data_IF_996291329875
#
_entry.id   IF_996291329875
#
_cell.length_a   1.000
_cell.length_b   1.000
_cell.length_c   1.000
_cell.angle_alpha   90.00
_cell.angle_beta   90.00
_cell.angle_gamma   90.00
#
_symmetry.space_group_name_H-M   'P 1'
#
loop_
_entity.id
_entity.type
_entity.pdbx_description
1 polymer ?
#
# COMPACT_ATOMS: atom_id res chain seq x y z
N UNK A 1 -13.70 -16.23 -59.43
CA UNK A 1 -12.49 -17.77 -59.14
C UNK A 1 -12.74 -17.93 -57.68
N UNK A 2 -13.28 -19.19 -58.16
CA UNK A 2 -13.67 -19.94 -56.14
C UNK A 2 -12.47 -20.46 -56.06
N UNK A 3 -12.15 -20.39 -54.90
CA UNK A 3 -10.41 -21.01 -54.53
C UNK A 3 -11.93 -22.07 -53.28
N UNK A 4 -11.09 -23.47 -53.95
CA UNK A 4 -11.85 -23.97 -52.55
C UNK A 4 -10.75 -24.63 -51.67
N UNK A 5 -10.98 -24.08 -50.73
CA UNK A 5 -10.27 -25.07 -49.22
C UNK A 5 -10.67 -26.18 -49.30
N UNK A 6 -9.52 -26.67 -49.58
CA UNK A 6 -9.35 -28.51 -48.83
C UNK A 6 -9.17 -28.66 -47.64
N UNK A 7 -10.31 -29.47 -47.35
CA UNK A 7 -10.01 -29.68 -45.61
C UNK A 7 -9.01 -31.47 -45.69
N UNK A 8 -7.98 -31.12 -45.34
CA UNK A 8 -7.62 -32.64 -44.78
C UNK A 8 -8.23 -33.67 -43.66
N UNK A 9 -8.84 -34.68 -43.68
CA UNK A 9 -8.90 -35.80 -42.67
C UNK A 9 -8.06 -35.61 -41.74
N UNK A 10 -7.19 -35.49 -40.85
CA UNK A 10 -6.73 -35.93 -39.54
C UNK A 10 -7.03 -37.72 -39.13
N UNK A 11 -6.70 -38.32 -39.47
CA UNK A 11 -7.11 -39.92 -39.13
C UNK A 11 -6.42 -39.92 -37.99
N UNK A 12 -7.14 -40.23 -36.51
CA UNK A 12 -6.63 -40.95 -35.26
C UNK A 12 -7.51 -41.73 -34.83
N UNK A 13 -6.75 -43.50 -34.90
CA UNK A 13 -7.74 -44.27 -34.38
C UNK A 13 -7.22 -43.95 -32.50
N UNK A 14 -8.66 -44.76 -32.34
CA UNK A 14 -8.23 -44.97 -30.82
C UNK A 14 -8.58 -44.05 -29.87
N UNK A 15 -10.14 -44.40 -29.50
CA UNK A 15 -10.68 -43.93 -28.26
C UNK A 15 -10.24 -42.84 -27.39
N UNK A 16 -10.75 -41.39 -27.34
CA UNK A 16 -10.98 -40.55 -26.95
C UNK A 16 -12.02 -39.50 -27.48
N UNK A 17 -13.35 -39.89 -26.83
CA UNK A 17 -14.67 -38.92 -26.38
C UNK A 17 -13.95 -37.46 -26.46
N UNK A 18 -13.16 -37.04 -27.44
CA UNK A 18 -13.32 -35.45 -27.90
C UNK A 18 -14.74 -34.91 -28.20
N UNK A 19 -15.26 -34.83 -27.02
CA UNK A 19 -16.63 -33.82 -26.82
C UNK A 19 -16.53 -32.92 -28.53
N UNK A 20 -16.98 -32.94 -29.39
CA UNK A 20 -16.55 -31.95 -30.78
C UNK A 20 -17.67 -30.77 -30.08
N UNK A 21 -16.77 -29.87 -29.09
CA UNK A 21 -16.75 -28.78 -29.05
C UNK A 21 -17.29 -27.38 -29.79
N UNK A 22 -18.62 -27.94 -30.43
CA UNK A 22 -18.89 -26.73 -31.66
C UNK A 22 -18.53 -25.49 -31.26
N UNK A 23 -18.09 -24.73 -31.95
CA UNK A 23 -17.67 -23.07 -31.65
C UNK A 23 -18.99 -22.24 -30.88
N UNK A 24 -19.22 -21.50 -30.52
CA UNK A 24 -20.51 -20.90 -29.46
C UNK A 24 -20.91 -19.52 -31.05
N UNK A 25 -19.84 -19.40 -32.07
CA UNK A 25 -20.60 -18.80 -33.11
C UNK A 25 -21.26 -19.60 -33.93
N UNK A 26 -21.20 -20.85 -33.65
CA UNK A 26 -22.20 -21.54 -34.87
C UNK A 26 -24.02 -22.47 -34.14
N UNK A 27 -23.77 -21.68 -33.01
CA UNK A 27 -25.45 -22.71 -32.42
C UNK A 27 -26.48 -21.67 -32.63
N UNK A 28 -27.75 -22.97 -32.97
CA UNK A 28 -29.10 -21.90 -33.35
C UNK A 28 -29.02 -21.02 -31.90
N UNK A 29 -29.71 -19.57 -32.12
CA UNK A 29 -30.01 -18.70 -30.95
C UNK A 29 -30.24 -19.14 -29.94
N UNK A 30 -31.37 -19.88 -29.33
CA UNK A 30 -31.98 -20.42 -28.44
C UNK A 30 -30.78 -21.52 -27.64
N UNK A 31 -30.02 -22.27 -28.12
CA UNK A 31 -29.17 -23.14 -28.30
C UNK A 31 -27.80 -22.45 -27.39
N UNK A 32 -27.46 -20.77 -28.27
CA UNK A 32 -26.41 -20.01 -27.56
C UNK A 32 -26.93 -19.51 -26.55
N UNK A 33 -28.47 -19.12 -26.11
CA UNK A 33 -28.67 -18.40 -24.89
C UNK A 33 -28.56 -19.64 -23.76
N UNK A 34 -28.93 -20.73 -24.30
CA UNK A 34 -29.04 -22.12 -23.25
C UNK A 34 -27.65 -21.93 -22.36
N UNK A 35 -26.60 -22.21 -23.40
CA UNK A 35 -25.14 -22.27 -22.96
C UNK A 35 -24.47 -21.47 -22.80
N UNK A 36 -24.48 -20.07 -23.32
CA UNK A 36 -24.10 -18.97 -22.44
C UNK A 36 -24.26 -18.77 -20.99
N UNK A 37 -26.27 -19.03 -20.38
CA UNK A 37 -26.68 -19.23 -19.33
C UNK A 37 -25.59 -20.40 -18.49
N UNK A 38 -25.40 -21.43 -19.15
CA UNK A 38 -24.74 -22.39 -18.32
C UNK A 38 -23.28 -22.03 -17.77
N UNK A 39 -22.64 -21.38 -18.92
CA UNK A 39 -21.07 -20.85 -18.87
C UNK A 39 -21.05 -19.77 -17.69
N UNK A 40 -22.42 -18.83 -17.61
CA UNK A 40 -22.33 -17.85 -16.81
C UNK A 40 -22.87 -18.27 -15.30
N UNK A 41 -23.41 -19.27 -15.26
CA UNK A 41 -23.88 -19.94 -14.23
C UNK A 41 -22.82 -20.49 -12.98
N UNK A 42 -22.09 -21.40 -14.15
CA UNK A 42 -20.49 -21.82 -13.86
C UNK A 42 -19.52 -21.02 -13.33
N UNK A 43 -19.43 -19.89 -14.20
CA UNK A 43 -18.34 -18.86 -13.94
C UNK A 43 -18.89 -18.54 -12.27
N UNK A 44 -20.12 -17.80 -12.00
CA UNK A 44 -20.59 -17.69 -11.10
C UNK A 44 -20.09 -18.40 -9.68
N UNK A 45 -20.28 -19.53 -9.74
CA UNK A 45 -20.52 -20.46 -9.22
C UNK A 45 -18.74 -20.82 -8.43
N UNK A 46 -17.76 -21.02 -9.71
CA UNK A 46 -15.75 -20.67 -9.10
C UNK A 46 -16.10 -19.65 -8.83
N UNK A 47 -16.42 -18.55 -9.30
CA UNK A 47 -16.36 -17.64 -8.20
C UNK A 47 -16.62 -17.36 -6.93
N UNK A 48 -17.57 -17.60 -6.24
CA UNK A 48 -18.61 -18.41 -5.38
C UNK A 48 -17.56 -18.95 -4.33
N UNK A 49 -17.27 -20.18 -4.76
CA UNK A 49 -16.22 -21.21 -4.69
C UNK A 49 -15.10 -20.62 -4.15
N UNK A 50 -14.48 -19.29 -4.75
CA UNK A 50 -13.27 -18.85 -4.35
C UNK A 50 -13.07 -17.90 -3.65
N UNK A 51 -13.81 -17.40 -3.13
CA UNK A 51 -14.52 -16.45 -2.25
C UNK A 51 -13.91 -16.65 -1.05
N UNK A 52 -14.42 -17.73 -0.18
CA UNK A 52 -14.06 -17.89 1.27
C UNK A 52 -12.54 -18.52 1.32
N UNK A 53 -11.68 -18.71 -0.13
CA UNK A 53 -10.04 -18.76 0.32
C UNK A 53 -9.47 -18.16 0.04
N UNK A 54 -9.82 -16.87 -0.91
CA UNK A 54 -9.04 -15.36 -0.68
C UNK A 54 -9.57 -14.67 0.61
N UNK A 55 -10.42 -14.81 0.43
CA UNK A 55 -10.78 -14.04 2.16
C UNK A 55 -10.11 -14.51 3.07
N UNK A 56 -9.84 -15.99 3.22
CA UNK A 56 -8.54 -16.33 4.28
C UNK A 56 -7.15 -16.15 4.20
N UNK A 57 -6.81 -15.90 2.72
CA UNK A 57 -5.72 -15.44 2.71
C UNK A 57 -5.11 -14.06 2.88
N UNK A 58 -6.15 -13.03 2.40
CA UNK A 58 -6.23 -11.49 2.56
C UNK A 58 -6.47 -11.31 4.26
N UNK A 59 -6.94 -12.58 5.28
CA UNK A 59 -6.83 -12.33 6.71
C UNK A 59 -5.84 -12.70 7.40
N UNK A 60 -5.12 -13.73 6.84
CA UNK A 60 -3.99 -14.35 6.94
C UNK A 60 -2.66 -12.99 6.64
N UNK A 61 -2.71 -12.55 5.60
CA UNK A 61 -1.75 -11.27 5.48
C UNK A 61 -1.82 -10.29 6.23
N UNK A 62 -3.25 -10.34 6.24
CA UNK A 62 -3.61 -9.01 7.24
C UNK A 62 -2.81 -9.26 8.98
N UNK A 63 -3.58 -10.27 9.23
CA UNK A 63 -2.25 -10.70 10.83
C UNK A 63 -0.92 -10.90 10.79
N UNK A 64 -0.55 -11.34 9.70
CA UNK A 64 1.02 -11.24 9.84
C UNK A 64 1.75 -9.92 9.48
N UNK A 65 0.67 -9.01 8.95
CA UNK A 65 1.25 -7.50 8.68
C UNK A 65 1.11 -6.90 10.29
N UNK A 66 0.10 -7.41 10.86
CA UNK A 66 0.48 -7.21 12.15
C UNK A 66 1.34 -7.41 12.81
N UNK A 67 1.63 -8.83 12.99
CA UNK A 67 2.80 -9.36 13.95
C UNK A 67 4.09 -8.47 13.29
N UNK A 68 4.33 -8.13 12.25
CA UNK A 68 5.53 -7.46 12.07
C UNK A 68 5.06 -6.15 12.59
N UNK A 69 4.26 -5.58 12.58
CA UNK A 69 4.21 -4.24 13.23
C UNK A 69 4.84 -4.38 14.22
N UNK A 70 4.21 -5.43 15.58
CA UNK A 70 4.37 -5.44 16.77
C UNK A 70 6.07 -5.92 17.03
N UNK A 71 6.84 -6.42 16.33
CA UNK A 71 7.87 -6.82 16.22
C UNK A 71 8.81 -5.45 15.78
N UNK A 72 8.60 -4.52 14.84
CA UNK A 72 8.54 -3.41 14.57
C UNK A 72 8.89 -2.49 15.54
N UNK A 73 7.91 -2.38 16.60
CA UNK A 73 7.53 -1.73 18.28
C UNK A 73 8.50 -2.15 18.84
N UNK A 74 8.72 -2.93 18.92
CA UNK A 74 9.45 -4.01 20.51
C UNK A 74 11.07 -3.93 18.94
N UNK A 75 11.36 -4.04 17.89
CA UNK A 75 12.74 -3.24 17.68
C UNK A 75 13.04 -1.76 17.75
N UNK A 76 11.95 -1.13 17.68
CA UNK A 76 12.24 0.64 17.98
C UNK A 76 12.08 0.64 19.30
N UNK A 77 11.79 0.64 20.30
CA UNK A 77 11.81 0.37 21.58
C UNK A 77 13.09 -0.12 22.07
N UNK A 78 14.02 -1.04 21.74
CA UNK A 78 15.48 -1.42 21.68
C UNK A 78 16.47 -0.46 21.00
N UNK A 79 15.90 0.54 20.41
CA UNK A 79 16.55 1.06 19.97
C UNK A 79 17.10 0.72 18.28
N UNK A 80 17.03 -0.43 17.78
CA UNK A 80 17.10 -1.31 16.75
C UNK A 80 16.44 -0.77 15.64
N UNK A 81 16.91 0.78 14.85
CA UNK A 81 16.05 1.35 13.93
C UNK A 81 15.73 0.79 12.63
N UNK A 82 16.94 0.06 12.42
CA UNK A 82 17.31 -0.49 10.72
C UNK A 82 16.25 -1.88 10.87
N UNK A 83 16.41 -2.63 12.08
CA UNK A 83 15.40 -3.74 12.22
C UNK A 83 13.98 -3.47 12.02
N UNK A 84 13.67 -2.53 12.98
CA UNK A 84 12.60 -1.89 12.88
C UNK A 84 11.86 -1.42 11.50
N UNK A 85 12.77 -0.71 10.65
CA UNK A 85 12.21 -0.53 9.06
C UNK A 85 12.24 -1.32 8.29
N UNK A 86 12.98 -2.41 9.02
CA UNK A 86 12.73 -3.45 7.74
C UNK A 86 11.38 -4.40 8.31
N UNK A 87 11.02 -4.69 9.50
CA UNK A 87 10.07 -5.20 10.00
C UNK A 87 8.65 -4.29 9.35
N UNK A 88 8.62 -2.71 9.24
CA UNK A 88 7.64 -2.26 9.22
C UNK A 88 7.58 -2.36 7.33
N UNK A 89 8.98 -2.53 6.57
CA UNK A 89 8.81 -2.21 5.06
C UNK A 89 8.20 -3.78 4.83
N UNK A 90 8.18 -4.91 5.31
CA UNK A 90 7.59 -5.98 5.36
C UNK A 90 6.21 -6.04 5.41
N UNK A 91 5.73 -5.23 6.34
CA UNK A 91 4.09 -5.44 6.96
C UNK A 91 3.25 -4.71 6.05
N UNK A 92 4.53 -3.40 5.36
CA UNK A 92 3.73 -2.48 3.93
C UNK A 92 3.55 -3.31 3.02
N UNK A 93 4.41 -4.17 2.16
CA UNK A 93 3.93 -5.25 1.46
C UNK A 93 2.98 -6.16 1.64
N UNK A 94 2.88 -6.56 2.41
CA UNK A 94 1.93 -7.21 3.05
C UNK A 94 0.41 -6.66 2.73
N UNK A 95 0.56 -5.38 3.87
CA UNK A 95 -1.10 -4.62 3.40
C UNK A 95 -0.71 -3.01 3.39
N UNK A 96 -0.35 -2.60 1.94
CA UNK A 96 -0.19 -1.48 1.76
C UNK A 96 -0.92 0.00 2.33
N UNK A 97 -2.18 -0.78 2.14
CA UNK A 97 -3.79 0.24 2.94
C UNK A 97 -3.71 0.35 4.39
N UNK A 98 -2.43 0.35 5.18
CA UNK A 98 -2.25 0.00 6.70
C UNK A 98 -1.77 1.30 7.13
N UNK A 99 -2.32 2.58 7.04
CA UNK A 99 -1.62 3.55 7.47
C UNK A 99 -0.29 3.59 8.49
N UNK A 100 -0.66 2.86 9.87
CA UNK A 100 0.49 2.94 10.93
C UNK A 100 1.73 2.46 10.39
N UNK A 101 1.67 1.65 9.46
CA UNK A 101 2.87 1.28 9.30
C UNK A 101 3.77 1.75 8.58
N UNK A 102 3.25 2.85 7.74
CA UNK A 102 4.15 3.83 6.83
C UNK A 102 4.43 4.85 8.02
N UNK A 103 3.08 5.31 9.10
CA UNK A 103 4.43 6.15 9.93
C UNK A 103 4.98 5.81 10.96
N UNK A 104 4.55 4.55 11.01
CA UNK A 104 5.96 4.03 12.01
C UNK A 104 7.43 3.91 11.28
N UNK A 105 7.43 3.68 10.42
CA UNK A 105 8.50 3.55 9.06
C UNK A 105 8.91 4.92 9.19
N UNK A 106 8.09 5.94 8.77
CA UNK A 106 9.02 7.58 8.72
C UNK A 106 9.41 7.46 10.10
N UNK A 107 8.68 7.41 11.18
CA UNK A 107 9.58 7.49 12.62
C UNK A 107 10.71 7.17 12.61
N UNK A 108 10.81 5.88 12.17
CA UNK A 108 12.38 4.98 11.97
C UNK A 108 13.21 5.90 11.71
N UNK A 109 12.92 6.49 10.13
CA UNK A 109 13.62 6.91 9.45
C UNK A 109 13.93 8.53 9.65
N UNK A 110 13.44 8.95 10.62
CA UNK A 110 13.15 10.15 11.02
C UNK A 110 14.66 10.39 12.26
N UNK A 111 14.19 9.13 13.00
CA UNK A 111 15.31 8.90 14.12
C UNK A 111 16.83 9.17 13.47
N UNK A 112 16.80 7.96 12.08
CA UNK A 112 18.23 7.52 11.66
C UNK A 112 18.63 8.55 10.27
N UNK A 113 17.84 9.69 10.59
CA UNK A 113 18.63 10.95 9.69
C UNK A 113 17.84 10.91 8.55
N UNK A 114 17.12 9.98 7.89
CA UNK A 114 16.93 9.30 6.80
C UNK A 114 15.87 10.26 6.43
N UNK A 115 15.70 11.30 6.27
CA UNK A 115 14.33 12.48 6.41
C UNK A 115 13.93 12.58 4.93
N UNK A 116 14.66 12.54 3.89
CA UNK A 116 13.77 12.54 2.64
C UNK A 116 12.81 11.04 2.15
N UNK A 117 13.26 10.09 3.12
CA UNK A 117 12.37 8.79 3.22
C UNK A 117 11.32 8.46 3.68
N UNK A 118 11.44 9.49 5.00
CA UNK A 118 9.94 9.86 5.80
C UNK A 118 9.11 10.66 5.64
N UNK A 119 9.42 11.63 4.93
CA UNK A 119 8.63 12.43 3.72
C UNK A 119 7.87 12.00 2.69
N UNK A 120 8.06 10.98 2.37
CA UNK A 120 8.00 9.90 1.39
C UNK A 120 6.74 8.87 2.27
N UNK A 121 6.96 8.25 3.07
CA UNK A 121 6.12 7.56 3.70
C UNK A 121 5.07 8.15 4.74
N UNK A 122 5.06 9.50 4.76
CA UNK A 122 4.09 10.12 5.41
C UNK A 122 3.14 10.93 4.40
N UNK A 123 3.75 11.15 3.43
CA UNK A 123 2.95 11.27 1.94
C UNK A 123 1.77 10.13 1.79
N UNK A 124 2.53 8.72 2.25
CA UNK A 124 2.03 7.65 1.80
C UNK A 124 0.62 7.24 2.80
N UNK A 125 1.38 7.94 3.98
CA UNK A 125 0.31 7.92 5.16
C UNK A 125 -0.97 8.53 4.96
N UNK A 126 -0.50 9.76 4.55
CA UNK A 126 -1.55 11.10 4.53
C UNK A 126 -2.48 10.61 3.40
N UNK A 127 -1.86 10.08 2.43
CA UNK A 127 -3.08 9.94 1.02
C UNK A 127 -4.38 8.89 1.78
N UNK A 128 -3.59 7.96 2.67
CA UNK A 128 -4.56 7.27 3.18
C UNK A 128 -5.74 7.95 4.49
N UNK A 129 -4.90 8.94 5.26
CA UNK A 129 -5.62 9.72 5.96
C UNK A 129 -5.12 11.05 5.63
N UNK A 130 -6.02 11.81 5.64
CA UNK A 130 -5.38 13.45 5.22
C UNK A 130 -5.13 14.02 6.35
N UNK A 131 -6.26 13.74 7.49
CA UNK A 131 -6.10 14.21 9.23
C UNK A 131 -5.25 13.68 10.06
N UNK A 132 -4.55 12.67 9.46
CA UNK A 132 -3.60 11.92 10.47
C UNK A 132 -2.58 12.58 11.53
N UNK A 133 -2.80 13.35 12.54
CA UNK A 133 -1.59 14.20 13.44
C UNK A 133 -0.86 13.75 13.82
N UNK A 134 -0.32 12.06 13.72
CA UNK A 134 0.77 11.54 14.34
C UNK A 134 1.86 11.69 12.40
N UNK A 135 0.96 11.55 11.29
CA UNK A 135 2.28 11.81 10.17
C UNK A 135 2.06 12.73 9.57
N UNK A 136 1.50 13.96 9.98
CA UNK A 136 1.80 15.51 10.07
C UNK A 136 2.82 15.73 11.09
N UNK A 137 2.76 15.37 12.18
CA UNK A 137 4.12 15.81 13.15
C UNK A 137 5.46 15.20 12.37
N UNK A 138 5.54 13.72 12.00
CA UNK A 138 6.94 12.98 11.60
C UNK A 138 6.68 14.07 10.37
N UNK A 139 6.15 14.33 9.22
CA UNK A 139 6.43 14.99 8.01
C UNK A 139 7.26 16.37 8.55
N UNK A 140 6.68 17.43 9.56
CA UNK A 140 7.22 18.24 10.29
C UNK A 140 8.33 18.04 10.79
N UNK A 141 8.49 17.09 11.16
CA UNK A 141 10.02 16.43 12.09
C UNK A 141 11.40 15.99 11.05
N UNK A 142 10.77 15.76 9.94
CA UNK A 142 11.33 15.40 8.86
C UNK A 142 12.10 16.65 8.26
N UNK A 143 11.29 17.80 7.70
CA UNK A 143 11.55 18.61 7.27
C UNK A 143 12.08 19.84 7.64
N UNK A 144 12.14 19.40 9.19
CA UNK A 144 12.85 20.51 10.19
C UNK A 144 14.74 19.45 10.14
N UNK A 145 14.86 19.06 10.25
CA UNK A 145 15.41 18.06 10.41
C UNK A 145 16.31 18.19 8.27
N UNK A 146 16.00 18.49 7.44
CA UNK A 146 16.24 18.69 6.41
C UNK A 146 16.41 20.80 6.02
N UNK A 147 16.16 21.09 7.11
CA UNK A 147 16.58 22.69 7.21
C UNK A 147 15.18 23.34 6.19
N UNK A 148 14.16 22.65 6.23
CA UNK A 148 13.00 23.25 5.28
C UNK A 148 11.89 23.67 6.24
N UNK A 149 12.18 25.06 6.91
CA UNK A 149 11.42 25.54 7.81
C UNK A 149 10.44 25.97 7.78
N UNK A 150 10.02 26.74 7.14
CA UNK A 150 9.00 27.44 6.48
C UNK A 150 7.67 26.43 6.03
N UNK A 151 8.34 25.31 5.79
CA UNK A 151 7.28 23.83 5.35
C UNK A 151 7.43 23.13 6.28
N UNK A 152 8.07 23.06 7.20
CA UNK A 152 7.39 22.76 8.73
C UNK A 152 6.95 23.36 9.36
N UNK A 153 6.71 24.37 9.32
CA UNK A 153 6.01 25.45 10.10
C UNK A 153 4.40 25.16 9.40
N UNK A 154 4.35 25.26 8.57
CA UNK A 154 2.79 25.02 7.97
C UNK A 154 2.13 23.52 8.25
N UNK A 155 3.39 22.72 8.39
CA UNK A 155 2.66 21.26 9.13
C UNK A 155 2.46 21.41 10.07
N UNK A 156 3.31 22.12 11.03
CA UNK A 156 2.74 22.72 12.54
C UNK A 156 1.29 23.07 13.00
N UNK A 157 1.63 23.87 12.00
CA UNK A 157 0.37 25.05 12.08
C UNK A 157 -0.90 24.17 11.62
N UNK A 158 -1.24 23.23 10.87
CA UNK A 158 -2.09 22.49 10.64
C UNK A 158 -3.16 21.73 11.85
N UNK A 159 -2.15 21.56 12.71
CA UNK A 159 -1.97 20.43 13.64
C UNK A 159 -3.21 21.65 14.52
N UNK A 160 -2.79 22.69 15.12
CA UNK A 160 -3.98 23.57 15.21
C UNK A 160 -5.41 23.09 15.14
N UNK A 161 -5.73 23.31 13.62
CA UNK A 161 -6.69 23.72 12.88
C UNK A 161 -7.47 21.88 13.72
N UNK A 162 -6.55 20.75 13.67
CA UNK A 162 -7.10 19.42 14.18
C UNK A 162 -7.15 19.10 15.28
N UNK A 163 -7.20 20.30 16.31
CA UNK A 163 -7.28 20.06 17.78
C UNK A 163 -6.01 19.61 18.41
N UNK A 164 -5.02 19.71 18.33
CA UNK A 164 -3.84 19.84 18.47
C UNK A 164 -2.79 20.88 18.63
N UNK A 165 -3.63 21.70 19.78
CA UNK A 165 -2.90 23.03 19.80
C UNK A 165 -1.76 22.87 20.38
N UNK A 166 -1.68 21.60 21.44
CA UNK A 166 -0.67 22.20 22.58
C UNK A 166 0.56 21.87 21.94
N UNK A 167 0.42 20.24 21.12
CA UNK A 167 1.19 19.49 20.43
C UNK A 167 1.98 20.81 18.77
N UNK A 168 0.93 21.62 18.78
CA UNK A 168 1.57 22.51 17.61
C UNK A 168 2.75 23.16 17.84
N UNK A 169 2.74 24.52 19.39
CA UNK A 169 2.83 24.89 20.04
C UNK A 169 4.09 24.60 20.22
N UNK A 170 4.33 23.18 20.87
CA UNK A 170 5.78 23.02 21.54
C UNK A 170 6.41 22.36 20.37
N UNK A 171 5.76 21.82 19.05
CA UNK A 171 6.87 21.59 17.90
C UNK A 171 7.11 22.90 17.31
N UNK A 172 6.26 23.95 17.62
CA UNK A 172 6.52 25.49 16.86
C UNK A 172 8.39 25.81 17.52
N UNK A 173 7.76 26.09 18.49
CA UNK A 173 8.62 26.59 19.60
C UNK A 173 10.08 25.51 19.56
N UNK A 174 10.11 24.26 19.28
CA UNK A 174 11.56 23.28 18.93
C UNK A 174 12.14 24.07 17.33
N UNK A 175 10.92 24.13 16.32
CA UNK A 175 11.20 24.96 15.22
C UNK A 175 12.32 26.54 15.31
N UNK A 176 11.47 27.14 16.53
CA UNK A 176 12.36 28.25 16.68
C UNK A 176 13.77 28.11 17.24
N UNK A 177 13.58 27.54 17.85
CA UNK A 177 15.21 27.12 18.45
C UNK A 177 15.96 26.75 17.88
N UNK A 178 15.91 25.27 17.11
CA UNK A 178 16.35 25.11 15.61
C UNK A 178 17.33 26.27 14.68
N UNK A 179 16.05 26.86 14.25
CA UNK A 179 16.36 28.12 13.53
C UNK A 179 17.20 29.16 13.89
N UNK A 180 16.98 29.32 15.40
CA UNK A 180 18.23 30.11 16.07
C UNK A 180 19.61 29.83 15.89
N UNK A 181 19.76 28.34 16.51
CA UNK A 181 20.78 28.04 16.24
C UNK A 181 21.62 27.90 15.23
N UNK A 182 20.81 27.40 13.64
CA UNK A 182 21.73 27.69 12.38
C UNK A 182 21.64 28.71 11.91
N UNK A 183 20.87 29.73 12.24
CA UNK A 183 21.85 31.26 11.91
C UNK A 183 22.78 31.52 12.80
N UNK A 184 22.54 31.27 14.15
CA UNK A 184 24.03 31.64 14.48
C UNK A 184 25.12 31.54 14.42
N UNK A 185 25.64 29.80 14.12
CA UNK A 185 25.90 28.63 13.37
C UNK A 185 27.07 29.17 11.91
N UNK A 186 26.03 30.08 11.11
CA UNK A 186 26.27 30.87 9.89
C UNK A 186 27.31 31.86 10.05
N UNK A 187 27.15 32.67 11.37
CA UNK A 187 27.12 33.82 11.66
C UNK A 187 29.05 34.11 12.02
N UNK A 188 29.19 32.91 12.53
CA UNK A 188 30.26 32.68 13.25
C UNK A 188 31.37 32.34 12.10
N UNK A 189 32.99 33.81 11.70
CA UNK A 189 33.69 33.10 10.86
C UNK A 189 34.42 32.35 11.21
#
# INVERSE_FOLDING_TARGET
>A
MKSTLKSHPVGLDGQNHILAVTPLKFLPPKEFQKRQKSIDSDRKMAIMASIPKIAAEVIEKKNKARDLKEKGNVAFMKKKFEEAEMFYSEAIQLNIGYRPFWTNRAKCRNVMKKHQGAISDCDSALSINPKCTKSITEKGNALLGLKRFDEAKEYYESLRSLGEGVSAANLLKKLHDVQETDFQSREIP
#
